data_IF_624683938147
#
_entry.id   IF_624683938147
#
_cell.length_a   1.000
_cell.length_b   1.000
_cell.length_c   1.000
_cell.angle_alpha   90.00
_cell.angle_beta   90.00
_cell.angle_gamma   90.00
#
_symmetry.space_group_name_H-M   'P 1'
#
loop_
_entity.id
_entity.type
_entity.pdbx_description
1 polymer ?
#
# COMPACT_ATOMS: atom_id res chain seq x y z
N UNK A 1 -21.03 10.87 22.11
CA UNK A 1 -20.12 9.42 22.23
C UNK A 1 -20.80 8.68 20.97
N UNK A 2 -21.95 7.88 20.76
CA UNK A 2 -22.47 6.96 19.55
C UNK A 2 -21.98 7.68 18.00
N UNK A 3 -22.22 9.10 17.57
CA UNK A 3 -21.80 9.59 16.25
C UNK A 3 -20.16 8.98 16.07
N UNK A 4 -19.78 8.91 17.49
CA UNK A 4 -17.88 9.24 16.73
C UNK A 4 -17.77 7.99 16.54
N UNK A 5 -18.11 6.92 16.86
CA UNK A 5 -17.99 5.70 17.26
C UNK A 5 -18.50 5.07 15.80
N UNK A 6 -19.94 5.70 15.33
CA UNK A 6 -20.03 5.28 13.86
C UNK A 6 -18.92 5.45 12.56
N UNK A 7 -18.48 7.38 12.80
CA UNK A 7 -17.65 7.60 12.13
C UNK A 7 -16.18 6.94 12.03
N UNK A 8 -15.83 6.22 13.31
CA UNK A 8 -14.60 5.47 13.63
C UNK A 8 -14.89 4.32 12.57
N UNK A 9 -16.29 3.83 12.27
CA UNK A 9 -16.09 2.61 11.94
C UNK A 9 -16.34 2.72 10.22
N UNK A 10 -17.01 3.72 9.94
CA UNK A 10 -16.93 3.85 8.36
C UNK A 10 -15.47 4.37 8.00
N UNK A 11 -14.69 5.10 8.45
CA UNK A 11 -13.65 5.12 8.69
C UNK A 11 -12.76 3.99 8.05
N UNK A 12 -12.75 3.06 9.12
CA UNK A 12 -12.52 1.74 8.95
C UNK A 12 -12.69 0.54 7.74
N UNK A 13 -13.86 0.88 7.71
CA UNK A 13 -14.53 -0.10 6.41
C UNK A 13 -14.45 0.49 5.18
N UNK A 14 -14.16 1.73 5.12
CA UNK A 14 -13.85 2.57 3.46
C UNK A 14 -13.01 2.74 3.27
N UNK A 15 -11.97 2.60 4.05
CA UNK A 15 -9.93 2.75 3.54
C UNK A 15 -9.09 1.24 4.00
N UNK A 16 -10.12 0.25 4.08
CA UNK A 16 -9.56 -1.16 4.12
C UNK A 16 -9.58 -2.08 2.69
N UNK A 17 -10.49 -1.77 1.95
CA UNK A 17 -10.50 -2.18 1.04
C UNK A 17 -10.32 -1.46 -0.51
N UNK A 18 -8.96 -1.48 -0.80
CA UNK A 18 -8.39 -1.63 -2.34
C UNK A 18 -7.30 -0.74 -2.12
N UNK A 19 -6.55 -0.53 -1.22
CA UNK A 19 -5.28 0.41 -1.51
C UNK A 19 -4.50 -0.18 -2.67
N UNK A 20 -4.20 0.35 -3.43
CA UNK A 20 -3.36 -0.64 -4.19
C UNK A 20 -2.03 -0.10 -3.73
N UNK A 21 -0.97 -1.07 -3.69
CA UNK A 21 0.38 -0.65 -3.56
C UNK A 21 0.95 0.31 -4.21
N UNK A 22 1.67 1.16 -4.05
CA UNK A 22 2.44 2.00 -4.31
C UNK A 22 3.61 1.58 -5.04
N UNK A 23 3.32 1.51 -6.54
CA UNK A 23 4.41 0.64 -7.23
C UNK A 23 6.05 1.82 -7.33
N UNK A 24 7.03 1.45 -6.93
CA UNK A 24 7.56 2.26 -7.10
C UNK A 24 8.12 1.76 -9.05
N UNK A 25 8.18 3.32 -9.61
CA UNK A 25 9.11 3.00 -11.28
C UNK A 25 10.18 3.23 -11.20
N UNK A 26 11.21 2.98 -11.42
CA UNK A 26 12.56 2.58 -11.75
C UNK A 26 13.77 1.36 -11.66
N UNK A 27 14.73 1.40 -11.71
CA UNK A 27 15.55 0.41 -11.27
C UNK A 27 15.67 -0.26 -10.02
N UNK A 28 15.81 -1.74 -9.91
CA UNK A 28 16.03 -2.43 -8.61
C UNK A 28 17.14 -1.75 -7.68
N UNK A 29 18.57 -1.21 -7.98
CA UNK A 29 19.05 -0.82 -6.91
C UNK A 29 18.09 0.80 -6.79
N UNK A 30 17.67 1.54 -7.51
CA UNK A 30 17.19 3.03 -6.68
C UNK A 30 16.02 2.19 -5.71
N UNK A 31 15.17 1.61 -6.12
CA UNK A 31 14.15 0.61 -5.63
C UNK A 31 14.63 0.28 -3.96
N UNK A 32 15.99 -0.50 -3.81
CA UNK A 32 16.56 -0.32 -2.71
C UNK A 32 17.08 0.09 -1.99
N UNK A 33 18.06 0.97 -2.57
CA UNK A 33 18.49 2.29 -1.84
C UNK A 33 16.85 3.28 -0.96
N UNK A 34 15.78 3.48 -1.77
CA UNK A 34 14.86 4.19 -1.33
C UNK A 34 13.72 3.45 -0.06
N UNK A 35 14.01 1.69 -0.32
CA UNK A 35 13.45 0.97 0.74
C UNK A 35 13.94 1.01 1.60
N UNK A 36 15.43 1.56 1.94
CA UNK A 36 16.14 1.66 2.81
C UNK A 36 16.10 0.28 3.88
N UNK A 37 15.68 0.06 5.04
CA UNK A 37 15.25 -1.02 6.04
C UNK A 37 14.28 -1.95 5.50
N UNK A 38 13.68 -1.89 4.91
CA UNK A 38 11.89 -2.19 4.60
C UNK A 38 12.25 -3.26 3.31
N UNK A 39 10.98 -3.76 3.80
CA UNK A 39 10.88 -5.14 2.80
C UNK A 39 10.45 -4.55 1.11
N UNK A 40 10.48 -5.27 0.27
CA UNK A 40 10.50 -4.70 -1.15
C UNK A 40 9.65 -5.79 -2.25
N UNK A 41 8.32 -5.76 -2.19
CA UNK A 41 7.42 -6.55 -3.11
C UNK A 41 8.02 -6.23 -4.65
N UNK A 42 8.29 -7.18 -4.74
CA UNK A 42 8.87 -7.46 -6.64
C UNK A 42 7.63 -8.27 -7.19
N UNK A 43 6.96 -7.63 -8.05
CA UNK A 43 6.15 -8.29 -8.85
C UNK A 43 6.34 -8.13 -10.19
N UNK A 44 6.45 -9.56 -10.48
CA UNK A 44 7.09 -9.99 -11.61
C UNK A 44 5.34 -10.31 -12.69
N UNK A 45 5.95 -9.51 -14.03
CA UNK A 45 4.80 -9.86 -15.01
C UNK A 45 5.40 -10.76 -16.45
N UNK A 46 4.80 -11.47 -16.86
CA UNK A 46 4.46 -12.04 -18.13
C UNK A 46 3.90 -11.29 -19.33
N UNK A 47 4.16 -11.41 -20.56
CA UNK A 47 3.24 -11.04 -21.19
C UNK A 47 1.85 -11.49 -21.45
N UNK A 48 1.59 -13.25 -20.67
CA UNK A 48 0.32 -13.27 -20.14
C UNK A 48 0.68 -14.81 -19.07
#
# INVERSE_FOLDING_TARGET
MKNVIVCLAVMVFMNCHGSSYQWYAGTFEEAKSVAGSKLIMLKFYTYT
#
